data_IF_217948279360
#
_entry.id   IF_217948279360
#
_cell.length_a   1.000
_cell.length_b   1.000
_cell.length_c   1.000
_cell.angle_alpha   90.00
_cell.angle_beta   90.00
_cell.angle_gamma   90.00
#
_symmetry.space_group_name_H-M   'P 1'
#
loop_
_entity.id
_entity.type
_entity.pdbx_description
1 polymer ?
#
# COMPACT_ATOMS: atom_id res chain seq x y z
N UNK A 1 -17.32 5.34 3.22
CA UNK A 1 -17.69 5.97 4.30
C UNK A 1 -17.82 4.63 5.05
N UNK A 2 -19.08 3.99 5.42
CA UNK A 2 -19.18 2.78 5.91
C UNK A 2 -18.38 2.01 6.40
N UNK A 3 -17.30 1.46 5.35
CA UNK A 3 -16.52 0.43 5.76
C UNK A 3 -15.18 0.87 6.60
N UNK A 4 -15.49 2.08 6.75
CA UNK A 4 -14.38 2.58 7.52
C UNK A 4 -14.47 2.57 9.24
N UNK A 5 -15.94 3.29 9.05
CA UNK A 5 -16.27 3.51 10.60
C UNK A 5 -17.40 2.01 11.40
N UNK A 6 -17.25 0.99 10.43
CA UNK A 6 -18.49 -0.49 10.51
C UNK A 6 -17.45 -1.60 10.98
N UNK A 7 -17.71 -2.15 12.16
CA UNK A 7 -16.59 -3.60 12.72
C UNK A 7 -16.97 -4.59 11.43
N UNK A 8 -16.20 -5.32 11.11
CA UNK A 8 -16.60 -6.87 10.39
C UNK A 8 -17.78 -7.82 11.15
N UNK A 9 -18.83 -7.90 10.92
CA UNK A 9 -20.16 -8.73 11.07
C UNK A 9 -19.57 -10.09 10.47
N UNK A 10 -18.77 -11.02 11.81
CA UNK A 10 -18.93 -11.98 10.80
C UNK A 10 -19.17 -13.08 12.20
N UNK A 11 -19.64 -14.48 12.12
CA UNK A 11 -19.38 -15.63 13.29
C UNK A 11 -18.72 -16.26 13.57
N UNK A 12 -17.67 -16.39 12.95
CA UNK A 12 -16.28 -17.30 13.21
C UNK A 12 -15.16 -16.22 13.04
N UNK A 13 -15.04 -15.36 12.05
CA UNK A 13 -13.85 -14.44 11.78
C UNK A 13 -13.15 -15.18 11.43
N UNK A 14 -13.17 -16.53 10.88
CA UNK A 14 -11.65 -16.73 10.02
C UNK A 14 -11.56 -16.91 8.60
N UNK A 15 -10.83 -16.74 8.27
CA UNK A 15 -10.77 -16.80 6.19
C UNK A 15 -9.44 -17.49 6.01
N UNK A 16 -9.33 -18.81 6.89
CA UNK A 16 -7.99 -19.53 6.56
C UNK A 16 -7.63 -19.87 5.11
N UNK A 17 -7.08 -20.36 4.02
CA UNK A 17 -6.72 -20.18 2.73
C UNK A 17 -7.25 -18.93 1.50
N UNK A 18 -8.18 -17.99 2.08
CA UNK A 18 -8.48 -17.39 1.64
C UNK A 18 -7.55 -16.04 1.05
N UNK A 19 -7.90 -15.48 -0.98
CA UNK A 19 -6.90 -14.87 -1.08
C UNK A 19 -7.44 -13.20 -0.50
N UNK A 20 -7.12 -12.43 -1.08
CA UNK A 20 -6.74 -11.24 -0.16
C UNK A 20 -8.19 -10.44 -0.77
N UNK A 21 -8.75 -10.72 -1.86
CA UNK A 21 -9.57 -10.34 -3.14
C UNK A 21 -11.01 -11.07 -2.48
N UNK A 22 -10.93 -12.12 -2.40
CA UNK A 22 -12.09 -13.21 -2.17
C UNK A 22 -12.92 -12.35 -0.23
N UNK A 23 -11.82 -12.51 0.76
CA UNK A 23 -11.84 -11.88 1.94
C UNK A 23 -12.51 -10.11 1.69
N UNK A 24 -11.63 -9.32 0.86
CA UNK A 24 -12.60 -7.94 0.76
C UNK A 24 -13.00 -8.14 0.60
N UNK A 25 -14.20 -8.89 -1.03
CA UNK A 25 -15.40 -8.89 -1.91
C UNK A 25 -16.67 -9.06 -0.29
N UNK A 26 -15.82 -10.27 0.34
CA UNK A 26 -17.06 -10.60 1.43
C UNK A 26 -16.84 -9.79 2.25
N UNK A 27 -16.40 -8.77 2.71
CA UNK A 27 -16.29 -8.17 3.83
C UNK A 27 -17.17 -6.90 3.41
N UNK A 28 -16.65 -6.49 2.26
CA UNK A 28 -17.71 -5.16 1.91
C UNK A 28 -18.59 -5.45 1.00
N UNK A 29 -19.12 -6.87 0.87
CA UNK A 29 -20.69 -7.28 0.18
C UNK A 29 -21.87 -6.82 0.86
N UNK A 30 -21.78 -6.76 2.13
CA UNK A 30 -22.85 -6.41 3.10
C UNK A 30 -23.33 -4.82 2.86
N UNK A 31 -22.32 -3.85 2.27
CA UNK A 31 -22.41 -2.88 2.61
C UNK A 31 -23.02 -2.05 0.86
N UNK A 32 -23.11 -2.94 -0.20
CA UNK A 32 -23.78 -2.91 -1.14
C UNK A 32 -22.20 -2.30 -2.01
N UNK A 33 -20.72 -2.56 -1.72
CA UNK A 33 -19.94 -2.02 -2.97
C UNK A 33 -19.47 -2.74 -3.14
N UNK A 34 -18.84 -2.54 -4.47
CA UNK A 34 -17.81 -3.26 -5.72
C UNK A 34 -16.09 -3.25 -5.48
N UNK A 35 -15.96 -4.52 -5.35
CA UNK A 35 -14.34 -4.41 -5.29
C UNK A 35 -13.85 -3.83 -6.64
N UNK A 36 -13.21 -2.97 -7.16
CA UNK A 36 -12.39 -2.77 -8.59
C UNK A 36 -10.78 -2.51 -8.27
N UNK A 37 -9.90 -3.79 -9.14
CA UNK A 37 -8.82 -3.43 -9.32
C UNK A 37 -8.06 -2.68 -10.36
N UNK A 38 -6.48 -2.49 -10.24
CA UNK A 38 -5.41 -1.79 -11.27
C UNK A 38 -4.50 -2.89 -10.87
N UNK A 39 -3.69 -2.94 -12.09
CA UNK A 39 -2.86 -3.62 -12.14
C UNK A 39 -3.02 -5.07 -11.61
N UNK A 40 -1.69 -6.40 -11.62
CA UNK A 40 -1.83 -7.02 -10.42
C UNK A 40 -1.80 -7.14 -9.24
N UNK A 41 -2.98 -7.68 -8.55
CA UNK A 41 -3.43 -8.31 -7.60
C UNK A 41 -3.11 -9.68 -6.86
N UNK A 42 -1.95 -9.70 -5.94
CA UNK A 42 -1.43 -10.95 -5.42
C UNK A 42 -2.60 -11.71 -4.83
N UNK A 43 -2.82 -12.86 -5.82
CA UNK A 43 -3.86 -14.01 -5.36
C UNK A 43 -2.74 -14.89 -4.48
N UNK A 44 -1.98 -15.37 -3.79
CA UNK A 44 -1.25 -15.51 -2.48
C UNK A 44 -2.49 -15.38 -1.59
N UNK A 45 -3.13 -16.98 -1.29
CA UNK A 45 -3.52 -17.40 0.10
C UNK A 45 -3.24 -16.82 1.28
N UNK A 46 -4.06 -16.36 2.65
CA UNK A 46 -3.55 -16.17 3.77
C UNK A 46 -3.22 -17.74 4.13
N UNK A 47 -2.39 -18.25 4.73
CA UNK A 47 -2.64 -19.72 5.34
C UNK A 47 -3.16 -19.56 6.63
N UNK A 48 -3.02 -19.02 7.51
CA UNK A 48 -4.04 -18.74 8.74
C UNK A 48 -4.59 -17.31 8.84
N UNK A 49 -5.69 -16.65 8.84
CA UNK A 49 -6.36 -15.06 8.64
C UNK A 49 -7.29 -15.29 9.65
N UNK A 50 -7.49 -14.74 10.67
CA UNK A 50 -8.96 -14.10 11.44
C UNK A 50 -9.04 -12.67 11.96
N UNK A 51 -10.34 -11.97 11.49
CA UNK A 51 -10.59 -10.95 12.09
C UNK A 51 -10.75 -11.31 13.06
N UNK A 52 -9.89 -9.84 14.50
CA UNK A 52 -10.04 -9.71 15.26
C UNK A 52 -11.43 -8.77 15.91
N UNK A 53 -11.95 -9.22 16.93
CA UNK A 53 -13.29 -9.02 17.52
C UNK A 53 -13.30 -7.57 17.43
N UNK A 54 -14.38 -6.91 16.35
CA UNK A 54 -14.53 -5.72 17.03
C UNK A 54 -13.92 -4.70 16.08
N UNK A 55 -12.99 -5.39 15.13
CA UNK A 55 -12.09 -4.55 14.17
C UNK A 55 -13.09 -4.15 12.79
N UNK A 56 -12.34 -2.83 12.86
CA UNK A 56 -12.99 -2.02 11.63
C UNK A 56 -12.67 -3.02 10.00
N UNK A 57 -13.81 -3.10 9.17
CA UNK A 57 -13.43 -3.65 7.72
C UNK A 57 -12.44 -3.01 6.90
N UNK A 58 -12.24 -1.56 6.92
CA UNK A 58 -10.76 -0.90 6.78
C UNK A 58 -9.90 -1.68 7.52
N UNK A 59 -9.53 -1.17 8.56
CA UNK A 59 -8.66 -1.60 9.73
C UNK A 59 -7.87 -3.04 9.26
N UNK A 60 -9.18 -4.28 8.68
CA UNK A 60 -8.78 -5.65 8.48
C UNK A 60 -8.40 -5.80 6.66
N UNK A 61 -9.04 -5.19 6.01
CA UNK A 61 -8.48 -4.91 4.94
C UNK A 61 -7.10 -4.06 4.36
N UNK A 62 -7.07 -3.49 5.05
CA UNK A 62 -5.61 -2.29 4.70
C UNK A 62 -4.47 -3.45 5.84
N UNK A 63 -4.51 -3.66 6.68
CA UNK A 63 -3.64 -4.61 7.22
C UNK A 63 -3.00 -5.78 6.58
N UNK A 64 -3.85 -6.54 5.80
CA UNK A 64 -3.85 -7.77 4.40
C UNK A 64 -3.43 -7.07 3.98
N UNK A 65 -3.81 -6.26 3.38
CA UNK A 65 -3.27 -5.82 2.05
C UNK A 65 -1.90 -5.14 1.82
N UNK A 66 -1.13 -5.01 2.87
CA UNK A 66 0.21 -4.74 3.55
C UNK A 66 1.00 -5.76 3.21
N UNK A 67 0.84 -6.69 3.52
CA UNK A 67 1.08 -7.96 3.19
C UNK A 67 0.90 -8.38 1.76
N UNK A 68 0.15 -8.32 1.26
CA UNK A 68 0.39 -8.75 -0.01
C UNK A 68 0.76 -7.72 -1.37
N UNK A 69 1.15 -6.10 -0.82
CA UNK A 69 1.91 -5.03 -1.76
C UNK A 69 0.81 -4.45 -2.28
N UNK A 70 -0.50 -4.17 -1.64
CA UNK A 70 -1.34 -3.78 -2.07
C UNK A 70 -2.19 -2.67 -2.11
N UNK A 71 -1.67 -1.27 -2.49
CA UNK A 71 -2.72 0.26 -2.01
C UNK A 71 -4.31 0.02 -1.80
N UNK A 72 -4.97 0.34 -1.21
CA UNK A 72 -6.49 0.12 -1.02
C UNK A 72 -6.49 2.00 -1.02
N UNK A 73 -7.56 2.29 -1.99
CA UNK A 73 -8.29 3.89 -2.25
C UNK A 73 -10.06 3.33 -2.42
N UNK A 74 -10.51 4.53 -3.61
CA UNK A 74 -11.67 4.55 -3.57
C UNK A 74 -11.47 4.96 -4.71
N UNK A 75 -12.85 4.90 -5.90
CA UNK A 75 -13.24 4.91 -7.35
C UNK A 75 -13.50 6.29 -6.96
N UNK A 76 -13.96 7.05 -8.00
CA UNK A 76 -15.07 7.89 -8.18
C UNK A 76 -16.87 7.42 -7.79
N UNK A 77 -16.82 6.71 -7.91
CA UNK A 77 -18.35 5.82 -7.68
C UNK A 77 -18.42 5.14 -6.20
N UNK A 78 -17.32 5.44 -5.62
CA UNK A 78 -17.66 4.91 -4.05
C UNK A 78 -17.14 3.49 -3.85
N UNK A 79 -16.60 2.84 -5.14
CA UNK A 79 -15.67 1.64 -4.86
C UNK A 79 -14.56 1.31 -4.32
N UNK A 80 -14.30 0.47 -3.50
CA UNK A 80 -13.25 0.11 -2.86
C UNK A 80 -12.46 -0.44 -3.94
N UNK A 81 -11.24 0.01 -4.28
CA UNK A 81 -10.40 0.37 -5.09
C UNK A 81 -9.25 -0.85 -4.65
N UNK A 82 -8.50 -1.92 -5.18
CA UNK A 82 -7.14 -2.30 -5.16
C UNK A 82 -6.21 -2.37 -5.90
N UNK A 83 -5.02 -1.84 -5.53
CA UNK A 83 -4.18 -1.35 -6.36
C UNK A 83 -2.98 -2.47 -5.89
N UNK A 84 -2.72 -3.57 -6.87
CA UNK A 84 -1.69 -4.29 -6.79
C UNK A 84 -0.23 -3.54 -7.79
N UNK A 85 0.77 -4.42 -8.48
CA UNK A 85 1.67 -4.06 -9.03
C UNK A 85 1.54 -3.62 -10.62
N UNK A 86 1.63 -2.45 -10.73
CA UNK A 86 1.17 -2.04 -12.35
C UNK A 86 2.30 -1.09 -12.57
N UNK A 87 2.37 -0.72 -13.86
CA UNK A 87 3.25 0.56 -14.67
C UNK A 87 2.49 2.04 -14.36
N UNK A 88 2.98 2.85 -13.93
CA UNK A 88 2.52 4.12 -13.59
C UNK A 88 2.00 4.41 -14.76
N UNK A 89 0.42 5.28 -15.05
CA UNK A 89 -0.14 5.63 -16.09
C UNK A 89 0.70 7.34 -16.13
N UNK A 90 1.06 7.60 -17.24
CA UNK A 90 1.52 8.83 -17.66
C UNK A 90 0.43 9.81 -17.79
N UNK A 91 0.99 11.22 -17.17
CA UNK A 91 -0.16 12.23 -17.40
C UNK A 91 0.90 13.39 -17.98
N UNK A 92 -0.59 14.49 -18.21
CA UNK A 92 0.12 15.72 -18.45
C UNK A 92 1.38 16.23 -17.55
N UNK A 93 1.97 17.03 -17.98
CA UNK A 93 3.75 17.34 -17.82
C UNK A 93 3.16 18.83 -16.65
N UNK A 94 3.99 18.36 -15.54
CA UNK A 94 3.60 19.88 -14.50
C UNK A 94 5.08 20.86 -15.05
N UNK A 95 4.74 22.09 -15.70
CA UNK A 95 6.04 22.68 -16.17
C UNK A 95 6.13 24.27 -15.24
N UNK A 96 6.93 24.61 -14.43
CA UNK A 96 7.58 26.21 -14.13
C UNK A 96 7.38 27.05 -15.35
N UNK A 97 7.00 28.30 -14.71
CA UNK A 97 6.82 29.62 -16.19
C UNK A 97 5.61 28.41 -16.96
N UNK A 98 4.75 27.42 -16.64
CA UNK A 98 4.04 27.26 -17.67
C UNK A 98 2.67 26.98 -16.85
N UNK A 99 2.03 26.02 -16.48
CA UNK A 99 1.02 25.26 -16.03
C UNK A 99 0.85 25.37 -14.78
N UNK A 100 1.72 25.51 -13.37
CA UNK A 100 1.94 25.73 -12.22
C UNK A 100 2.07 27.31 -12.11
N UNK A 101 1.14 27.42 -11.47
CA UNK A 101 0.45 28.57 -10.23
C UNK A 101 1.50 29.09 -9.40
N UNK A 102 1.93 27.90 -8.39
CA UNK A 102 2.22 27.54 -7.43
C UNK A 102 2.67 26.08 -6.90
N UNK A 103 3.78 25.81 -6.36
CA UNK A 103 4.43 25.00 -5.78
C UNK A 103 5.50 24.78 -4.29
N UNK A 104 5.17 23.77 -3.49
CA UNK A 104 6.32 23.77 -2.95
C UNK A 104 6.69 22.02 -3.04
N UNK A 105 8.01 21.94 -2.60
CA UNK A 105 8.59 20.50 -2.20
C UNK A 105 9.40 20.34 -1.21
N UNK A 106 9.09 19.24 -0.51
CA UNK A 106 9.53 18.93 0.75
C UNK A 106 10.55 17.36 0.46
N UNK A 107 11.50 17.89 0.79
CA UNK A 107 13.00 16.70 0.81
C UNK A 107 13.38 16.29 1.78
N UNK A 108 12.81 14.93 2.47
CA UNK A 108 13.12 14.45 3.92
C UNK A 108 13.46 12.92 3.84
N UNK A 109 14.65 12.89 4.95
CA UNK A 109 14.97 11.77 5.05
C UNK A 109 14.92 10.68 6.58
N UNK A 110 13.53 11.95 7.04
CA UNK A 110 13.18 11.36 8.22
C UNK A 110 13.15 9.59 8.61
N UNK A 111 12.22 9.45 7.73
CA UNK A 111 11.31 8.08 7.76
C UNK A 111 12.04 7.50 6.34
N UNK A 112 13.35 7.59 6.01
CA UNK A 112 13.73 6.37 5.37
C UNK A 112 15.03 5.66 6.34
N UNK A 113 15.58 4.13 6.23
CA UNK A 113 16.07 2.96 6.82
C UNK A 113 16.98 2.26 5.41
N UNK A 114 17.95 1.67 6.45
CA UNK A 114 18.91 1.34 5.84
C UNK A 114 18.41 -0.44 5.73
N UNK A 115 18.09 -0.64 6.41
CA UNK A 115 17.27 -2.17 6.49
C UNK A 115 15.71 -1.89 6.88
N UNK A 116 14.54 -2.28 6.37
CA UNK A 116 13.47 -3.08 6.95
C UNK A 116 13.41 -4.50 7.35
N UNK A 117 13.02 -4.79 8.35
CA UNK A 117 13.04 -6.00 9.13
C UNK A 117 11.60 -6.49 9.27
N UNK A 118 10.89 -7.46 9.05
CA UNK A 118 9.41 -8.11 8.73
C UNK A 118 9.89 -9.22 9.64
N UNK A 119 9.36 -9.33 11.20
CA UNK A 119 9.31 -10.51 11.88
C UNK A 119 8.15 -11.31 12.16
N UNK A 120 7.94 -12.15 12.00
CA UNK A 120 6.73 -12.92 12.38
C UNK A 120 7.07 -14.71 12.84
N UNK A 121 5.97 -15.24 12.76
CA UNK A 121 5.51 -16.42 13.90
C UNK A 121 4.38 -16.99 13.56
N UNK A 122 4.49 -18.69 13.14
CA UNK A 122 3.39 -19.25 12.70
C UNK A 122 3.45 -20.25 13.63
N UNK A 123 2.23 -21.38 13.90
CA UNK A 123 2.36 -22.54 14.68
C UNK A 123 3.13 -23.31 13.48
N UNK A 124 3.40 -24.53 14.64
CA UNK A 124 4.39 -25.50 14.29
C UNK A 124 3.49 -26.57 13.58
N UNK A 125 3.76 -27.44 12.90
CA UNK A 125 3.24 -28.47 12.21
C UNK A 125 4.08 -29.94 11.76
N UNK A 126 3.41 -30.89 11.72
CA UNK A 126 4.76 -32.13 11.95
C UNK A 126 5.83 -31.84 10.71
N UNK A 127 5.67 -31.06 9.69
CA UNK A 127 7.09 -30.71 8.64
C UNK A 127 7.14 -29.87 9.09
N UNK A 128 6.95 -28.73 10.18
CA UNK A 128 8.33 -27.55 10.30
C UNK A 128 7.96 -27.12 11.92
N UNK A 129 8.90 -27.20 12.85
CA UNK A 129 8.67 -26.63 14.36
C UNK A 129 9.80 -25.93 14.69
N UNK A 130 9.66 -26.00 15.93
CA UNK A 130 10.87 -24.53 16.73
C UNK A 130 11.42 -23.41 16.25
N UNK A 131 12.53 -23.50 15.61
CA UNK A 131 13.29 -21.74 15.27
C UNK A 131 12.92 -21.67 13.60
N UNK A 132 12.48 -22.71 12.82
CA UNK A 132 11.92 -22.37 11.56
C UNK A 132 10.57 -21.70 11.48
N UNK A 133 9.39 -22.00 12.62
CA UNK A 133 8.03 -21.34 12.68
C UNK A 133 8.32 -20.23 13.61
N UNK A 134 9.05 -20.19 14.90
CA UNK A 134 8.91 -19.08 15.93
C UNK A 134 9.91 -18.18 15.40
N UNK A 135 10.63 -18.37 14.60
CA UNK A 135 11.86 -16.66 13.93
C UNK A 135 11.70 -16.82 12.86
N UNK A 136 10.71 -16.41 12.09
CA UNK A 136 10.82 -16.05 10.59
C UNK A 136 11.13 -14.66 10.34
N UNK A 137 11.67 -14.36 9.34
CA UNK A 137 12.75 -12.97 9.74
C UNK A 137 12.59 -12.65 7.90
N UNK A 138 12.38 -11.49 7.98
CA UNK A 138 12.85 -11.46 5.98
C UNK A 138 13.18 -9.71 6.38
N UNK A 139 13.57 -9.42 5.35
CA UNK A 139 14.88 -7.97 5.38
C UNK A 139 14.53 -7.75 3.58
N UNK A 140 13.98 -6.23 3.81
CA UNK A 140 14.37 -5.40 2.42
C UNK A 140 15.51 -4.21 2.86
N UNK A 141 16.14 -4.15 1.68
CA UNK A 141 16.77 -2.83 1.80
C UNK A 141 16.63 -1.70 1.41
N UNK A 142 16.57 -0.31 1.79
CA UNK A 142 16.21 0.82 1.48
C UNK A 142 17.73 1.72 1.14
N UNK A 143 17.64 2.63 1.23
CA UNK A 143 18.58 3.76 0.47
C UNK A 143 19.33 4.77 1.82
N UNK A 144 19.39 4.09 2.85
CA UNK A 144 19.91 5.18 3.75
C UNK A 144 21.02 4.43 4.10
N UNK A 145 22.22 5.09 4.01
CA UNK A 145 23.13 5.48 4.37
C UNK A 145 24.02 5.07 5.65
N UNK A 146 23.39 5.57 6.60
CA UNK A 146 22.92 5.69 8.13
C UNK A 146 22.84 4.59 8.59
N UNK A 147 23.35 4.00 9.91
CA UNK A 147 22.79 2.51 10.29
C UNK A 147 21.54 3.31 11.17
N UNK A 148 20.52 2.53 10.29
CA UNK A 148 18.84 2.82 10.88
C UNK A 148 18.51 1.84 10.24
N UNK A 149 17.94 1.05 11.10
CA UNK A 149 16.97 -0.43 10.94
C UNK A 149 15.92 0.10 11.16
N UNK A 150 14.52 0.00 10.53
CA UNK A 150 13.52 -0.49 10.71
C UNK A 150 12.50 -2.09 11.20
N UNK A 151 12.06 -2.07 12.62
CA UNK A 151 11.90 -3.68 12.41
C UNK A 151 10.37 -4.11 13.52
N UNK A 152 9.80 -4.27 11.96
CA UNK A 152 8.12 -4.58 12.04
C UNK A 152 7.76 -5.88 12.98
N UNK A 153 7.01 -6.29 13.37
CA UNK A 153 6.20 -7.43 13.27
C UNK A 153 4.71 -7.61 12.59
N UNK A 154 4.84 -9.00 12.06
CA UNK A 154 3.85 -9.19 10.92
C UNK A 154 2.32 -9.36 12.24
N UNK A 155 1.23 -8.80 11.45
CA UNK A 155 0.19 -8.90 12.41
C UNK A 155 -0.80 -10.42 12.54
N UNK A 156 -0.36 -10.93 11.45
CA UNK A 156 -0.68 -12.62 11.67
C UNK A 156 0.10 -13.31 10.95
N UNK A 157 -0.35 -14.76 11.11
CA UNK A 157 1.45 -15.37 10.82
C UNK A 157 0.99 -15.63 8.89
N UNK A 158 2.03 -15.51 8.26
CA UNK A 158 2.39 -15.66 7.07
C UNK A 158 3.59 -16.26 7.12
N UNK A 159 3.43 -16.96 5.60
CA UNK A 159 5.06 -17.40 4.75
C UNK A 159 6.39 -16.47 5.23
N UNK A 160 7.29 -16.82 4.93
CA UNK A 160 8.61 -16.33 4.65
C UNK A 160 8.64 -15.31 3.37
N UNK A 161 8.12 -15.86 2.62
CA UNK A 161 8.21 -15.07 1.08
C UNK A 161 6.70 -13.34 1.39
N UNK A 162 5.92 -14.18 1.86
CA UNK A 162 5.17 -12.77 2.45
C UNK A 162 5.27 -12.30 3.39
N UNK A 163 6.37 -12.46 4.02
CA UNK A 163 6.84 -11.73 4.76
C UNK A 163 8.09 -10.48 4.38
N UNK A 164 9.12 -11.08 3.17
CA UNK A 164 9.64 -10.74 2.49
C UNK A 164 8.83 -9.62 1.92
N UNK A 165 7.41 -9.60 0.84
CA UNK A 165 6.59 -9.19 0.44
C UNK A 165 6.25 -8.04 1.49
N UNK A 166 6.04 -7.95 2.41
CA UNK A 166 5.55 -6.88 3.49
C UNK A 166 6.67 -5.97 3.67
N UNK A 167 8.09 -6.35 4.16
CA UNK A 167 9.55 -5.67 4.15
C UNK A 167 9.67 -4.85 3.22
N UNK A 168 9.44 -5.72 1.87
CA UNK A 168 9.44 -4.46 0.50
C UNK A 168 8.67 -3.11 0.01
N UNK A 169 7.11 -3.88 0.47
CA UNK A 169 5.86 -2.71 1.09
C UNK A 169 6.22 -1.67 1.21
N UNK A 170 7.20 -2.06 3.21
CA UNK A 170 6.91 -0.80 3.95
C UNK A 170 8.19 0.00 3.33
N UNK A 171 9.76 -0.44 2.82
CA UNK A 171 10.34 0.40 2.00
C UNK A 171 10.02 0.96 0.72
N UNK A 172 9.29 0.41 0.09
CA UNK A 172 8.69 1.08 -1.09
C UNK A 172 7.37 2.37 -0.41
N UNK A 173 7.23 2.51 0.41
CA UNK A 173 6.20 3.37 1.10
C UNK A 173 7.37 4.72 1.86
N UNK A 174 8.07 4.14 2.35
CA UNK A 174 8.77 5.10 2.98
C UNK A 174 9.85 5.62 2.14
N UNK A 175 10.31 5.05 1.07
CA UNK A 175 11.18 5.99 0.14
C UNK A 175 10.06 6.50 -0.63
N UNK A 176 9.22 6.35 -1.17
CA UNK A 176 8.13 7.01 -1.89
C UNK A 176 7.54 8.13 -1.53
N UNK A 177 8.03 8.47 0.14
CA UNK A 177 7.70 9.19 0.84
C UNK A 177 8.97 10.10 0.93
N UNK A 178 10.07 10.31 0.16
CA UNK A 178 10.95 11.46 0.30
C UNK A 178 11.40 12.00 -0.04
N UNK A 179 10.39 12.38 -1.06
CA UNK A 179 10.17 13.60 -2.16
C UNK A 179 8.44 13.56 -2.14
N UNK A 180 8.32 14.94 -1.69
CA UNK A 180 7.18 15.46 -2.23
C UNK A 180 6.86 16.75 -2.62
N UNK A 181 5.85 16.52 -3.33
CA UNK A 181 5.70 18.09 -4.18
C UNK A 181 4.26 18.23 -4.29
N UNK A 182 3.90 19.54 -3.61
CA UNK A 182 2.33 20.02 -3.58
C UNK A 182 2.59 20.86 -4.85
N UNK A 183 1.50 20.98 -5.86
CA UNK A 183 1.00 21.58 -7.09
C UNK A 183 0.04 22.22 -7.15
N UNK A 184 -0.11 23.72 -7.25
CA UNK A 184 -1.57 23.86 -7.17
C UNK A 184 -1.31 24.02 -9.33
N UNK A 185 -2.29 24.78 -9.79
CA UNK A 185 -2.49 24.45 -11.19
C UNK A 185 -3.74 25.31 -11.68
N UNK A 186 -4.23 25.88 -12.65
CA UNK A 186 -5.05 26.46 -12.79
C UNK A 186 -6.68 25.33 -13.16
N UNK A 187 -7.53 25.49 -12.29
CA UNK A 187 -8.94 24.59 -12.78
C UNK A 187 -8.99 23.09 -12.24
N UNK A 188 -9.47 22.32 -12.61
CA UNK A 188 -9.68 20.64 -12.86
C UNK A 188 -9.45 19.95 -14.02
N UNK A 189 -9.15 20.47 -14.77
CA UNK A 189 -9.13 20.28 -16.29
C UNK A 189 -7.27 20.16 -17.00
N UNK A 190 -6.97 18.89 -17.30
CA UNK A 190 -5.76 18.72 -17.83
C UNK A 190 -5.68 19.63 -19.38
N UNK A 191 -4.28 19.69 -19.69
CA UNK A 191 -4.42 20.64 -20.66
C UNK A 191 -4.28 19.35 -22.00
N UNK A 192 -4.31 18.19 -22.11
CA UNK A 192 -4.84 16.88 -22.85
C UNK A 192 -6.46 16.84 -22.77
N UNK A 193 -6.98 17.33 -21.56
CA UNK A 193 -8.40 17.06 -21.69
C UNK A 193 -8.87 15.73 -19.91
N UNK A 194 -9.92 15.96 -19.43
CA UNK A 194 -10.09 15.27 -18.42
C UNK A 194 -9.71 15.91 -17.09
N UNK A 195 -10.14 15.22 -16.18
CA UNK A 195 -9.88 15.66 -14.77
C UNK A 195 -8.35 14.93 -14.34
N UNK A 196 -7.87 15.79 -13.53
CA UNK A 196 -6.84 15.29 -12.93
C UNK A 196 -7.21 13.90 -11.69
N UNK A 197 -6.65 13.24 -11.63
CA UNK A 197 -6.77 11.70 -11.05
C UNK A 197 -5.30 11.04 -10.61
N UNK A 198 -6.32 10.81 -9.29
CA UNK A 198 -4.96 9.93 -8.19
C UNK A 198 -4.70 8.66 -8.87
N UNK A 199 -3.29 8.02 -8.72
CA UNK A 199 -2.27 6.89 -9.64
C UNK A 199 -2.12 7.19 -10.92
N UNK A 200 -2.37 8.82 -11.19
CA UNK A 200 -1.22 9.73 -12.48
C UNK A 200 0.27 9.83 -12.43
N UNK A 201 0.62 9.65 -12.91
CA UNK A 201 2.47 9.83 -12.72
C UNK A 201 2.71 11.15 -13.49
N UNK A 202 2.25 12.28 -13.40
CA UNK A 202 3.14 13.46 -14.28
C UNK A 202 4.07 14.23 -14.18
N UNK A 203 4.41 14.22 -14.50
CA UNK A 203 6.34 14.62 -14.99
C UNK A 203 5.98 16.28 -14.63
N UNK A 204 7.04 16.35 -13.50
CA UNK A 204 7.24 17.29 -12.68
C UNK A 204 8.57 18.21 -13.10
N UNK A 205 8.72 19.31 -13.54
CA UNK A 205 9.70 20.09 -14.05
C UNK A 205 9.58 21.58 -13.63
N UNK A 206 10.47 21.73 -12.78
CA UNK A 206 10.69 23.00 -11.93
C UNK A 206 11.89 23.36 -11.46
N UNK A 207 12.89 23.88 -12.00
CA UNK A 207 14.05 24.33 -11.70
C UNK A 207 14.22 25.00 -10.32
N UNK A 208 13.49 25.54 -9.96
CA UNK A 208 13.45 25.94 -8.40
C UNK A 208 12.88 24.90 -7.53
N UNK A 209 12.45 23.98 -7.73
CA UNK A 209 12.15 22.86 -6.77
C UNK A 209 13.11 21.78 -6.82
N UNK A 210 14.62 21.55 -8.22
CA UNK A 210 15.21 20.78 -8.15
C UNK A 210 14.60 19.24 -8.75
N UNK A 211 13.43 19.86 -9.03
CA UNK A 211 12.70 18.64 -10.27
C UNK A 211 12.84 18.59 -11.22
N UNK A 212 12.91 17.43 -11.83
CA UNK A 212 12.79 16.90 -13.42
C UNK A 212 13.09 15.59 -13.64
N UNK A 213 11.51 15.17 -13.01
CA UNK A 213 10.98 13.88 -12.70
C UNK A 213 9.45 13.17 -12.53
N UNK A 214 9.17 11.85 -13.67
CA UNK A 214 7.80 11.52 -12.97
C UNK A 214 7.73 12.02 -11.37
N UNK A 215 6.57 12.31 -11.30
CA UNK A 215 6.03 12.17 -9.86
C UNK A 215 4.92 11.17 -9.36
N UNK A 216 3.90 10.64 -9.04
CA UNK A 216 3.02 9.47 -8.56
C UNK A 216 3.39 8.46 -7.81
#
# INVERSE_FOLDING_TARGET
WDIASSSVETEDGKFDGYPWEAIARKLIAPFGISLETVGTVDATPFPEMSVQPGELVWATLERLARDRKIVLGSTERGNLLAIGDHSGSASDALVEGGNIKSANCTIQDDYVYQKYWTLGQRAGHDDAWGDDVSRIRAVAQGSATRYRPLVNIAEHPDTPEGLKKRSEFDALHHEGAMIQAQVTVQGWLRPSGGLWKVGTYPHVKSPMLLLDQPLG
#
